data_IF_729790214184
#
_entry.id   IF_729790214184
#
_cell.length_a   1.000
_cell.length_b   1.000
_cell.length_c   1.000
_cell.angle_alpha   90.00
_cell.angle_beta   90.00
_cell.angle_gamma   90.00
#
_symmetry.space_group_name_H-M   'P 1'
#
loop_
_entity.id
_entity.type
_entity.pdbx_description
1 polymer ?
#
# COMPACT_ATOMS: atom_id res chain seq x y z
N UNK A 1 11.83 25.60 13.61
CA UNK A 1 12.69 24.80 13.38
C UNK A 1 11.24 24.02 12.25
N UNK A 2 11.14 24.21 11.50
CA UNK A 2 10.23 23.49 9.94
C UNK A 2 10.91 22.34 9.99
N UNK A 3 10.94 21.24 10.78
CA UNK A 3 11.60 19.64 10.40
C UNK A 3 10.03 19.38 9.20
N UNK A 4 10.65 19.40 8.06
CA UNK A 4 10.24 18.94 6.57
C UNK A 4 8.84 17.68 6.42
N UNK A 5 8.51 17.72 6.57
CA UNK A 5 7.16 16.98 6.41
C UNK A 5 7.50 15.43 5.47
N UNK A 6 8.20 15.72 4.90
CA UNK A 6 9.00 14.89 3.65
C UNK A 6 10.13 13.85 4.58
N UNK A 7 10.46 14.54 5.52
CA UNK A 7 11.56 13.51 6.29
C UNK A 7 10.66 12.42 7.69
N UNK A 8 9.37 12.82 7.72
CA UNK A 8 9.04 12.53 8.42
C UNK A 8 8.09 11.21 8.03
N UNK A 9 7.45 11.32 6.76
CA UNK A 9 6.92 10.21 6.37
C UNK A 9 8.36 8.93 5.85
N UNK A 10 9.21 9.39 5.31
CA UNK A 10 10.59 8.30 4.59
C UNK A 10 10.63 7.67 6.19
N UNK A 11 11.12 8.32 7.32
CA UNK A 11 11.20 7.80 8.59
C UNK A 11 10.20 6.50 9.16
N UNK A 12 8.89 6.97 8.97
CA UNK A 12 7.54 5.80 8.69
C UNK A 12 7.79 5.29 7.81
N UNK A 13 8.11 5.25 6.56
CA UNK A 13 8.40 3.96 5.45
C UNK A 13 9.33 3.10 6.00
N UNK A 14 10.46 3.52 6.47
CA UNK A 14 11.50 2.71 7.17
C UNK A 14 11.53 1.71 8.27
N UNK A 15 10.20 2.78 9.40
CA UNK A 15 9.85 1.41 10.42
C UNK A 15 9.13 0.37 9.85
N UNK A 16 7.81 0.75 8.98
CA UNK A 16 7.31 -0.36 7.93
C UNK A 16 7.64 -1.08 7.52
N UNK A 17 8.79 -1.17 6.23
CA UNK A 17 9.65 -1.68 6.19
C UNK A 17 10.52 -2.95 6.92
N UNK A 18 10.85 -2.15 8.09
CA UNK A 18 11.15 -3.37 9.18
C UNK A 18 10.50 -3.84 10.66
N UNK A 19 8.99 -3.68 10.15
CA UNK A 19 8.28 -4.51 10.87
C UNK A 19 7.96 -5.90 11.02
N UNK A 20 7.74 -6.67 12.17
CA UNK A 20 7.66 -8.01 12.17
C UNK A 20 7.02 -8.64 13.28
N UNK A 21 6.25 -7.56 13.74
CA UNK A 21 5.00 -7.57 14.54
C UNK A 21 4.07 -9.12 14.25
N UNK A 22 3.24 -9.29 13.42
CA UNK A 22 2.44 -10.27 12.96
C UNK A 22 3.19 -11.52 12.48
N UNK A 23 3.40 -12.33 13.33
CA UNK A 23 4.43 -13.97 12.95
C UNK A 23 3.71 -14.49 11.86
N UNK A 24 2.40 -14.42 11.47
CA UNK A 24 1.31 -14.81 10.60
C UNK A 24 1.76 -14.72 9.21
N UNK A 25 1.69 -13.25 9.54
CA UNK A 25 1.82 -12.56 7.90
C UNK A 25 2.95 -12.18 7.43
N UNK A 26 4.23 -12.42 8.45
CA UNK A 26 5.48 -12.38 8.18
C UNK A 26 5.66 -13.82 7.25
N UNK A 27 5.28 -15.16 7.86
CA UNK A 27 5.59 -16.39 7.42
C UNK A 27 4.94 -16.62 6.03
N UNK A 28 4.39 -15.82 5.99
CA UNK A 28 3.26 -15.89 4.73
C UNK A 28 3.53 -15.31 3.88
N UNK A 29 3.76 -13.65 3.86
CA UNK A 29 4.88 -12.87 3.16
C UNK A 29 6.05 -13.32 2.44
N UNK A 30 6.80 -14.16 3.34
CA UNK A 30 8.25 -14.70 3.19
C UNK A 30 8.34 -15.71 2.39
N UNK A 31 7.27 -16.78 3.00
CA UNK A 31 6.60 -18.20 1.95
C UNK A 31 6.67 -18.00 0.30
N UNK A 32 5.60 -17.09 0.35
CA UNK A 32 5.23 -16.46 -1.05
C UNK A 32 6.58 -16.06 -1.75
N UNK A 33 7.44 -15.58 -1.13
CA UNK A 33 8.59 -14.66 -1.75
C UNK A 33 9.62 -15.85 -2.24
N UNK A 34 9.62 -16.66 -1.02
CA UNK A 34 10.73 -17.91 -1.86
C UNK A 34 10.14 -19.26 -2.48
N UNK A 35 8.56 -19.38 -2.34
CA UNK A 35 8.34 -20.60 -3.22
C UNK A 35 7.83 -19.74 -5.10
N UNK A 36 7.85 -18.37 -4.94
CA UNK A 36 7.12 -18.01 -6.24
C UNK A 36 6.05 -18.69 -6.63
N UNK A 37 5.42 -17.76 -7.82
CA UNK A 37 4.50 -18.28 -8.77
C UNK A 37 5.43 -18.87 -10.03
N UNK A 38 4.81 -19.77 -10.69
CA UNK A 38 5.94 -20.56 -12.16
C UNK A 38 5.87 -19.30 -12.74
N UNK A 39 5.00 -18.44 -13.22
CA UNK A 39 5.44 -17.53 -14.38
C UNK A 39 6.50 -16.36 -13.88
N UNK A 40 6.99 -16.34 -12.47
CA UNK A 40 7.88 -15.02 -11.72
C UNK A 40 8.60 -15.79 -11.18
N UNK A 41 9.41 -17.28 -11.33
CA UNK A 41 10.41 -17.85 -10.58
C UNK A 41 11.87 -17.12 -10.77
N UNK A 42 12.38 -16.42 -12.24
CA UNK A 42 13.23 -15.62 -11.76
C UNK A 42 13.13 -14.33 -11.87
N UNK A 43 12.07 -13.56 -10.61
CA UNK A 43 12.11 -12.56 -10.32
C UNK A 43 12.59 -12.37 -8.65
N UNK A 44 13.26 -11.46 -8.52
CA UNK A 44 13.49 -11.36 -6.85
C UNK A 44 11.85 -10.71 -6.47
N UNK A 45 11.36 -11.13 -5.27
CA UNK A 45 10.06 -10.75 -4.87
C UNK A 45 11.05 -10.14 -3.81
N UNK A 46 9.84 -8.89 -3.31
CA UNK A 46 10.09 -7.72 -2.00
C UNK A 46 9.74 -8.65 -0.89
N UNK A 47 8.66 -9.44 -0.39
CA UNK A 47 8.61 -10.21 0.60
C UNK A 47 8.29 -9.44 2.18
N UNK A 48 8.43 -7.95 1.71
CA UNK A 48 8.77 -7.19 2.72
C UNK A 48 7.10 -6.30 3.12
N UNK A 49 6.90 -5.69 4.34
CA UNK A 49 5.59 -4.50 4.43
C UNK A 49 6.09 -3.42 3.28
N UNK A 50 4.36 -2.98 2.93
CA UNK A 50 4.32 -2.54 2.07
C UNK A 50 4.12 -0.87 2.55
N UNK A 51 5.03 0.43 1.60
CA UNK A 51 4.49 1.34 2.14
C UNK A 51 3.38 2.31 1.10
N UNK A 52 3.15 3.04 1.46
CA UNK A 52 2.03 4.53 0.68
C UNK A 52 3.12 4.54 -1.06
N UNK A 53 2.06 5.07 -2.15
CA UNK A 53 2.90 5.57 -2.69
C UNK A 53 1.77 6.89 -3.50
N UNK A 54 2.85 8.01 -4.41
CA UNK A 54 2.31 9.28 -4.65
C UNK A 54 2.98 10.30 -4.15
N UNK A 55 2.12 11.09 -5.08
CA UNK A 55 2.02 12.87 -4.09
C UNK A 55 1.75 13.23 -2.47
N UNK A 56 2.47 13.32 -1.96
CA UNK A 56 3.01 13.99 -0.40
C UNK A 56 1.55 14.82 0.38
N UNK A 57 1.77 15.47 -1.15
CA UNK A 57 0.60 16.73 -1.01
C UNK A 57 -0.81 16.22 -1.56
N UNK A 58 -0.78 15.43 -1.86
CA UNK A 58 -1.87 14.81 -2.52
C UNK A 58 -3.44 15.29 -2.06
N UNK A 59 -4.26 14.95 -2.60
CA UNK A 59 -5.71 15.99 -1.98
C UNK A 59 -6.76 14.72 -1.84
N UNK A 60 -6.24 13.57 -3.00
CA UNK A 60 -6.82 12.17 -3.05
C UNK A 60 -6.34 11.34 -2.41
N UNK A 61 -6.55 10.58 -1.38
CA UNK A 61 -6.22 9.26 -1.16
C UNK A 61 -7.35 8.23 -1.14
N UNK A 62 -6.04 7.29 -1.57
CA UNK A 62 -7.10 6.01 -2.57
C UNK A 62 -6.44 4.90 -1.64
N UNK A 63 -7.01 4.41 -0.99
CA UNK A 63 -7.05 3.15 -0.07
C UNK A 63 -7.87 1.78 -0.33
N UNK A 64 -6.73 0.27 -0.38
CA UNK A 64 -6.66 -0.58 -0.38
C UNK A 64 -6.81 -1.37 1.28
N UNK A 65 -6.98 -2.92 0.70
CA UNK A 65 -6.92 -3.71 1.97
C UNK A 65 -5.23 -4.38 2.49
N UNK A 66 -4.87 -4.72 1.46
CA UNK A 66 -3.58 -5.23 1.76
C UNK A 66 -2.62 -5.44 0.22
N UNK A 67 -1.70 -5.60 0.17
CA UNK A 67 -0.79 -6.43 -0.97
C UNK A 67 -1.53 -7.62 -1.10
N UNK A 68 -1.55 -7.43 -2.30
CA UNK A 68 -1.54 -9.04 -3.08
C UNK A 68 -0.27 -9.36 -3.02
N UNK A 69 -0.39 -11.30 -3.26
CA UNK A 69 0.58 -12.15 -2.91
C UNK A 69 1.89 -11.91 -4.01
N UNK A 70 1.33 -11.61 -4.89
CA UNK A 70 1.98 -11.93 -6.43
C UNK A 70 1.98 -10.87 -7.40
N UNK A 71 1.46 -9.41 -6.49
CA UNK A 71 2.18 -8.10 -7.07
C UNK A 71 2.42 -7.35 -6.45
N UNK A 72 1.91 -6.51 -4.97
CA UNK A 72 2.63 -5.66 -4.27
C UNK A 72 3.81 -6.37 -3.19
N UNK A 73 3.46 -7.76 -2.94
CA UNK A 73 4.37 -8.49 -1.88
C UNK A 73 5.28 -9.20 -3.35
N UNK A 74 5.15 -9.03 -4.13
CA UNK A 74 6.47 -9.05 -5.15
C UNK A 74 7.37 -8.10 -5.92
N UNK A 75 6.74 -6.99 -5.89
CA UNK A 75 6.87 -6.04 -6.48
C UNK A 75 7.70 -4.82 -5.67
N UNK A 76 6.89 -4.76 -4.61
CA UNK A 76 7.45 -3.82 -3.26
C UNK A 76 6.80 -2.54 -3.92
N UNK A 77 5.77 -2.32 -4.16
CA UNK A 77 4.68 -0.96 -4.93
C UNK A 77 3.47 -1.76 -4.28
N UNK A 78 2.57 -0.75 -3.33
CA UNK A 78 1.23 -0.52 -3.73
C UNK A 78 0.54 -0.74 -5.27
N UNK A 79 -0.48 -1.31 -5.18
CA UNK A 79 -1.04 -1.50 -6.52
C UNK A 79 -0.32 -1.86 -7.79
N UNK A 80 0.62 -2.67 -7.70
CA UNK A 80 1.57 -3.09 -8.89
C UNK A 80 1.28 -4.79 -9.18
N UNK A 81 1.45 -4.86 -10.52
CA UNK A 81 1.42 -5.95 -10.75
C UNK A 81 0.63 -6.87 -10.65
N UNK A 82 -0.37 -6.89 -10.74
CA UNK A 82 -1.84 -7.53 -9.93
C UNK A 82 -3.04 -6.88 -11.32
N UNK A 83 -3.43 -7.78 -11.54
CA UNK A 83 -5.08 -7.24 -12.07
C UNK A 83 -5.76 -6.24 -11.20
N UNK A 84 -5.99 -6.22 -10.32
CA UNK A 84 -6.56 -5.00 -9.61
C UNK A 84 -5.66 -3.39 -9.94
N UNK A 85 -4.58 -3.66 -9.80
CA UNK A 85 -4.17 -2.38 -10.17
C UNK A 85 -4.23 -2.20 -11.96
N UNK A 86 -4.15 -3.00 -12.69
CA UNK A 86 -4.49 -2.73 -14.18
C UNK A 86 -5.50 -2.01 -14.56
N UNK A 87 -6.72 -2.76 -13.57
CA UNK A 87 -8.00 -1.69 -13.60
C UNK A 87 -7.81 -0.51 -13.01
N UNK A 88 -7.43 -0.38 -11.87
CA UNK A 88 -7.24 1.06 -11.27
C UNK A 88 -6.06 1.88 -12.47
N UNK A 89 -5.04 1.94 -12.30
CA UNK A 89 -4.32 2.93 -13.05
C UNK A 89 -4.61 2.71 -14.58
N UNK A 90 -5.45 2.36 -15.14
CA UNK A 90 -6.71 2.71 -16.53
C UNK A 90 -7.42 3.32 -16.00
N UNK A 91 -8.12 3.83 -15.48
CA UNK A 91 -9.40 4.36 -14.78
C UNK A 91 -8.25 5.83 -14.09
N UNK A 92 -7.40 6.32 -13.42
CA UNK A 92 -6.46 6.87 -13.00
C UNK A 92 -5.54 7.70 -14.12
N UNK A 93 -5.48 7.20 -15.28
CA UNK A 93 -5.00 7.76 -16.37
C UNK A 93 -5.90 7.91 -17.42
N UNK A 94 -7.01 7.83 -17.44
CA UNK A 94 -8.10 8.34 -18.28
C UNK A 94 -8.57 9.53 -17.97
N UNK A 95 -8.86 9.81 -16.26
CA UNK A 95 -8.53 11.15 -15.64
C UNK A 95 -7.62 12.10 -15.24
N UNK A 96 -6.51 11.20 -16.05
CA UNK A 96 -5.30 12.02 -15.75
C UNK A 96 -4.52 12.35 -14.35
N UNK A 97 -5.17 11.42 -13.09
CA UNK A 97 -3.92 11.56 -12.24
C UNK A 97 -2.72 10.48 -11.95
N UNK A 98 -2.84 9.73 -13.19
CA UNK A 98 -1.71 8.82 -13.28
C UNK A 98 -0.86 9.24 -14.69
N UNK A 99 0.71 9.24 -14.75
CA UNK A 99 1.21 9.11 -16.20
C UNK A 99 0.79 8.39 -17.00
N UNK A 100 0.45 6.97 -16.24
CA UNK A 100 0.50 5.85 -17.49
C UNK A 100 -1.06 5.08 -16.71
N UNK A 101 -1.29 4.13 -17.75
CA UNK A 101 -2.40 3.08 -17.43
C UNK A 101 -2.28 1.84 -17.12
N UNK A 102 -0.40 1.72 -16.55
CA UNK A 102 0.17 0.65 -16.23
C UNK A 102 0.59 0.73 -15.07
N UNK A 103 1.06 -0.11 -14.08
CA UNK A 103 1.45 -0.41 -13.12
C UNK A 103 2.09 -1.65 -12.85
N UNK A 104 3.29 -1.83 -13.75
CA UNK A 104 4.05 -3.80 -13.85
C UNK A 104 5.00 -3.44 -12.53
N UNK A 105 5.79 -2.92 -12.13
CA UNK A 105 7.09 -2.92 -11.06
C UNK A 105 7.33 -1.60 -10.45
N UNK A 106 8.08 -1.50 -9.68
CA UNK A 106 8.61 -0.86 -8.76
C UNK A 106 9.17 0.62 -9.58
N UNK A 107 9.82 -0.03 -10.53
CA UNK A 107 10.73 1.43 -11.16
C UNK A 107 10.07 1.58 -12.68
N UNK A 108 9.03 1.38 -13.01
CA UNK A 108 8.64 1.63 -13.95
C UNK A 108 7.79 2.74 -14.90
N UNK A 109 8.40 4.09 -14.12
CA UNK A 109 8.17 5.37 -14.49
C UNK A 109 6.74 6.21 -13.80
N UNK A 110 6.13 5.12 -13.35
CA UNK A 110 4.91 5.77 -12.84
C UNK A 110 4.63 6.70 -11.81
N UNK A 111 3.95 8.00 -11.87
CA UNK A 111 3.84 8.64 -11.36
C UNK A 111 2.49 9.17 -10.88
N UNK A 112 2.14 9.52 -9.56
CA UNK A 112 0.88 10.02 -9.23
C UNK A 112 0.50 11.61 -9.37
N UNK A 113 -0.28 12.25 -9.80
CA UNK A 113 -0.50 13.79 -9.84
C UNK A 113 -1.39 14.06 -8.55
N UNK A 114 -1.37 14.43 -7.35
CA UNK A 114 -2.49 15.43 -6.48
C UNK A 114 -3.49 13.71 -5.93
N UNK A 115 -2.59 12.47 -5.98
CA UNK A 115 -3.34 11.25 -5.11
C UNK A 115 -1.71 10.55 -4.52
N UNK A 116 -2.68 9.75 -3.86
CA UNK A 116 -1.83 8.86 -3.14
C UNK A 116 -2.34 7.57 -2.60
N UNK A 117 -1.75 6.23 -2.49
CA UNK A 117 -2.30 5.14 -2.46
C UNK A 117 -1.66 4.10 -1.17
N UNK A 118 -2.16 4.19 -0.69
CA UNK A 118 -1.93 3.48 0.77
C UNK A 118 -3.00 1.64 0.74
N UNK A 119 -2.47 1.08 1.99
CA UNK A 119 -3.35 -0.17 2.46
C UNK A 119 -3.53 -0.15 4.26
N UNK A 120 -4.59 -0.47 4.28
CA UNK A 120 -4.99 -0.64 5.72
C UNK A 120 -4.16 -1.95 6.48
N UNK A 121 -3.72 -2.79 5.70
CA UNK A 121 -2.66 -4.03 6.31
C UNK A 121 -1.43 -3.76 5.57
N UNK A 122 -0.29 -3.96 5.88
CA UNK A 122 0.56 -3.43 4.76
C UNK A 122 1.49 -4.57 4.56
N UNK A 123 1.16 -5.85 5.06
CA UNK A 123 1.19 -7.07 4.62
C UNK A 123 0.80 -7.79 4.05
N UNK A 124 0.98 -8.99 3.10
CA UNK A 124 -0.41 -9.80 2.36
C UNK A 124 -0.89 -10.77 3.60
N UNK A 125 -2.15 -10.62 3.52
CA UNK A 125 -2.64 -12.01 4.60
C UNK A 125 -3.47 -13.36 3.51
N UNK A 126 -2.78 -14.45 4.32
CA UNK A 126 -3.58 -15.64 3.70
C UNK A 126 -4.70 -15.39 3.06
N UNK A 127 -5.03 -15.76 1.98
CA UNK A 127 -6.48 -15.61 0.93
C UNK A 127 -7.34 -14.06 1.58
N UNK A 128 -6.42 -13.38 1.29
CA UNK A 128 -6.65 -11.63 1.80
C UNK A 128 -7.95 -11.53 2.65
N UNK A 129 -7.50 -12.73 3.90
CA UNK A 129 -8.42 -12.34 5.03
C UNK A 129 -7.76 -12.15 6.28
N UNK A 130 -7.12 -10.79 6.46
CA UNK A 130 -6.38 -10.56 7.37
C UNK A 130 -7.28 -10.96 8.94
N UNK A 131 -6.88 -10.94 9.72
CA UNK A 131 -7.42 -11.09 11.59
C UNK A 131 -7.52 -9.90 11.68
N UNK A 132 -8.59 -9.38 12.71
CA UNK A 132 -9.13 -8.35 13.27
C UNK A 132 -7.43 -8.02 14.66
N UNK A 133 -7.10 -8.74 14.91
CA UNK A 133 -5.95 -8.16 15.73
C UNK A 133 -4.24 -8.03 14.93
N UNK A 134 -4.31 -8.39 13.29
CA UNK A 134 -3.16 -7.90 12.74
C UNK A 134 -3.58 -6.73 12.08
N UNK A 135 -5.03 -6.36 11.98
CA UNK A 135 -5.46 -4.81 11.48
C UNK A 135 -5.07 -3.92 12.79
N UNK A 136 -5.42 -4.14 13.71
CA UNK A 136 -5.38 -3.81 15.48
C UNK A 136 -3.58 -3.15 14.83
N UNK A 137 -2.94 -4.32 14.83
CA UNK A 137 -1.52 -4.16 15.11
C UNK A 137 -0.76 -3.16 13.84
N UNK A 138 -1.18 -2.49 12.71
CA UNK A 138 -1.19 -2.51 11.64
C UNK A 138 -1.76 -0.60 11.71
N UNK A 139 -2.80 -0.56 12.58
CA UNK A 139 -3.45 0.70 12.15
C UNK A 139 -2.65 1.84 12.92
N UNK A 140 -1.84 1.44 13.86
CA UNK A 140 -0.72 2.43 14.45
C UNK A 140 0.29 3.23 12.87
N UNK A 141 0.74 2.20 11.95
CA UNK A 141 1.13 2.76 10.63
C UNK A 141 0.21 3.22 9.84
N UNK A 142 -1.08 3.19 9.58
CA UNK A 142 -2.40 3.40 8.76
C UNK A 142 -2.15 5.01 9.25
N UNK A 143 -2.55 4.98 10.81
CA UNK A 143 -2.71 6.50 11.04
C UNK A 143 -1.88 7.30 11.07
N UNK A 144 -0.43 6.73 11.12
CA UNK A 144 0.18 7.77 11.11
C UNK A 144 0.83 8.36 9.73
N UNK A 145 0.58 7.18 8.49
CA UNK A 145 0.29 7.84 7.77
C UNK A 145 -0.41 9.10 6.97
N UNK A 146 -1.46 8.30 7.24
CA UNK A 146 -2.52 9.69 7.45
C UNK A 146 -2.42 11.47 7.79
N UNK A 147 -2.08 10.89 8.67
CA UNK A 147 -1.89 12.27 9.81
C UNK A 147 -0.68 12.94 9.00
N UNK A 148 0.33 12.59 8.00
CA UNK A 148 1.39 13.41 7.65
C UNK A 148 0.62 14.02 6.28
N UNK A 149 -0.27 13.51 5.70
CA UNK A 149 -1.54 13.41 3.92
C UNK A 149 -1.99 14.91 4.74
N UNK A 150 -1.26 15.70 5.13
CA UNK A 150 -2.04 17.42 5.46
C UNK A 150 -2.78 17.99 4.57
N UNK A 151 -2.99 17.44 3.64
CA UNK A 151 -4.04 18.00 2.22
C UNK A 151 -4.90 17.31 1.86
N UNK A 152 -5.29 16.35 2.08
CA UNK A 152 -6.43 14.83 2.06
C UNK A 152 -7.60 15.68 2.02
N UNK A 153 -8.54 15.96 1.08
CA UNK A 153 -9.36 16.29 1.20
C UNK A 153 -10.65 15.11 0.29
N UNK A 154 -10.27 14.32 -0.18
CA UNK A 154 -11.19 13.07 -0.85
C UNK A 154 -10.45 11.94 -0.51
N UNK A 155 -10.77 10.88 0.02
CA UNK A 155 -10.67 9.65 0.46
C UNK A 155 -11.61 8.60 -0.24
N UNK A 156 -10.98 7.58 -1.48
CA UNK A 156 -11.98 6.67 -1.75
C UNK A 156 -11.18 5.30 -1.09
N UNK A 157 -12.51 4.88 -0.89
CA UNK A 157 -12.20 3.05 0.13
C UNK A 157 -12.07 2.14 -1.35
N UNK A 158 -11.30 1.26 -1.35
CA UNK A 158 -11.60 0.23 -2.11
C UNK A 158 -11.95 -0.68 -1.44
N UNK A 159 -13.14 -1.23 -1.05
CA UNK A 159 -13.69 -2.21 -0.30
C UNK A 159 -14.44 -1.94 1.04
N UNK A 160 -14.80 -2.96 1.82
CA UNK A 160 -15.33 -2.95 3.34
C UNK A 160 -14.42 -2.77 4.44
N UNK A 161 -12.91 -3.52 3.94
CA UNK A 161 -12.11 -3.10 5.35
C UNK A 161 -11.46 -2.04 5.17
N UNK A 162 -10.92 -1.37 3.91
CA UNK A 162 -10.45 -0.12 3.72
C UNK A 162 -11.65 0.92 4.16
N UNK A 163 -12.85 1.20 3.78
CA UNK A 163 -13.69 1.56 4.36
C UNK A 163 -13.44 1.47 5.97
N UNK A 164 -13.89 0.47 6.99
CA UNK A 164 -13.82 0.75 8.37
C UNK A 164 -12.84 0.71 8.76
N UNK A 165 -11.63 0.99 8.48
CA UNK A 165 -10.05 1.22 8.56
C UNK A 165 -10.56 2.85 9.04
N UNK A 166 -10.97 3.90 7.87
CA UNK A 166 -11.41 5.32 7.60
C UNK A 166 -12.50 5.55 8.50
N UNK A 167 -13.30 4.92 8.84
CA UNK A 167 -14.10 4.96 10.08
C UNK A 167 -14.02 5.13 11.86
N UNK A 168 -12.95 3.76 11.48
CA UNK A 168 -12.31 4.39 12.94
C UNK A 168 -11.38 5.19 12.99
N UNK A 169 -10.08 5.41 12.13
CA UNK A 169 -9.72 6.72 11.84
C UNK A 169 -10.21 7.76 12.34
N UNK A 170 -11.72 7.56 11.94
CA UNK A 170 -12.02 9.32 12.43
C UNK A 170 -12.96 8.99 13.90
N UNK A 171 -13.13 8.23 14.60
CA UNK A 171 -14.25 8.16 15.34
C UNK A 171 -15.50 7.60 15.07
N UNK A 172 -15.95 7.46 14.26
CA UNK A 172 -17.34 7.31 13.70
C UNK A 172 -17.96 6.02 13.91
#
# INVERSE_FOLDING_TARGET
>A
MHISSKSNLLELNSKIIKCFECKRLVNFREKIAKDKRKMYKTETYWGKPIVGFGDENARLLIIGLAPAAHGGNRTGRVFTGDKSSDFLFKCLNEVKISNQDTSNYKNDGLKLFNAYLTLSLKCVPPEDKPTKQELLNCFKFFKAEINFLKNVKVILALGKIAFDSIIKFYNF
#
